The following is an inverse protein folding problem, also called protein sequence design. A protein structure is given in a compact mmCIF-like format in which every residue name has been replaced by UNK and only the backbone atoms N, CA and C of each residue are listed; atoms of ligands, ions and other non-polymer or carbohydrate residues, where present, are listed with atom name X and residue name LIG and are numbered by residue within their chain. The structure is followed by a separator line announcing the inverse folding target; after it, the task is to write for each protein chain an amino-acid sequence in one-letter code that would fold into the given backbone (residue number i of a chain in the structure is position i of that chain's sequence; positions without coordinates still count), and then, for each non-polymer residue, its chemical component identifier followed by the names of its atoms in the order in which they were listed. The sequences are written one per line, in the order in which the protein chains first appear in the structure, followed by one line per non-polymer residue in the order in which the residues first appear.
data_IF_208459572151
#
_entry.id   IF_208459572151
#
_cell.length_a   1.000
_cell.length_b   1.000
_cell.length_c   1.000
_cell.angle_alpha   90.00
_cell.angle_beta   90.00
_cell.angle_gamma   90.00
#
_symmetry.space_group_name_H-M   'P 1'
#
loop_
_entity.id
_entity.type
_entity.pdbx_description
1 polymer ?
#
# COMPACT_ATOMS: atom_id res chain seq x y z
N UNK A 1 -7.14 7.97 13.48
CA UNK A 1 -5.53 8.81 13.48
C UNK A 1 -4.56 8.17 12.68
N UNK A 2 -3.94 9.11 11.78
CA UNK A 2 -2.69 8.69 11.12
C UNK A 2 -1.96 7.31 11.58
N UNK A 3 -2.09 6.34 11.15
CA UNK A 3 -1.36 5.21 11.21
C UNK A 3 0.42 5.04 11.37
N UNK A 4 0.93 4.82 11.95
CA UNK A 4 2.70 5.11 11.64
C UNK A 4 3.30 3.88 11.97
N UNK A 5 4.17 3.51 10.91
CA UNK A 5 5.16 2.57 11.08
C UNK A 5 6.78 2.64 10.97
N UNK A 6 7.19 1.92 11.16
CA UNK A 6 8.77 2.02 11.39
C UNK A 6 9.55 1.47 10.39
N UNK A 7 10.08 2.08 9.13
CA UNK A 7 10.69 1.00 7.90
C UNK A 7 12.36 1.90 8.33
N UNK A 8 13.23 1.13 8.32
CA UNK A 8 14.35 1.12 9.21
C UNK A 8 14.58 1.77 9.91
N UNK A 9 15.77 2.97 10.17
CA UNK A 9 15.96 3.70 11.18
C UNK A 9 14.60 5.18 10.62
N UNK A 10 13.44 4.86 9.36
CA UNK A 10 12.45 6.07 9.18
C UNK A 10 11.43 5.80 10.21
N UNK A 11 10.18 6.84 10.55
CA UNK A 11 9.01 6.79 10.85
C UNK A 11 8.64 7.33 9.51
N UNK A 12 7.25 6.47 8.85
CA UNK A 12 6.49 7.02 8.27
C UNK A 12 4.83 6.97 8.52
N UNK A 13 3.93 7.68 7.59
CA UNK A 13 2.71 7.60 8.27
C UNK A 13 2.38 7.19 6.53
N UNK A 14 0.97 6.54 6.38
CA UNK A 14 0.09 6.70 5.35
C UNK A 14 -1.03 7.39 5.19
N UNK A 15 -0.71 8.02 3.85
CA UNK A 15 -1.37 9.00 3.24
C UNK A 15 -2.21 8.29 2.62
N UNK A 16 -3.53 8.14 2.59
CA UNK A 16 -4.68 7.57 1.67
C UNK A 16 -5.52 8.51 0.69
N UNK A 17 -4.86 8.09 -0.26
CA UNK A 17 -5.23 9.18 -1.55
C UNK A 17 -6.28 8.05 -2.67
N UNK A 18 -6.39 8.93 -3.81
CA UNK A 18 -6.80 7.81 -4.73
C UNK A 18 -5.96 8.09 -6.09
N UNK A 19 -5.56 7.25 -7.21
CA UNK A 19 -5.08 7.30 -8.38
C UNK A 19 -6.05 8.39 -8.97
N UNK A 20 -5.44 9.38 -9.76
CA UNK A 20 -6.12 10.10 -10.47
C UNK A 20 -6.94 9.30 -11.80
N UNK A 21 -5.75 8.30 -12.75
CA UNK A 21 -6.64 7.50 -13.35
C UNK A 21 -7.15 6.25 -12.71
N UNK A 22 -8.00 5.84 -12.99
CA UNK A 22 -8.80 4.59 -12.58
C UNK A 22 -9.53 4.86 -11.02
N UNK A 23 -9.45 6.11 -9.99
CA UNK A 23 -10.27 6.36 -9.02
C UNK A 23 -9.62 4.87 -7.67
N UNK A 24 -8.60 4.80 -8.20
CA UNK A 24 -8.39 3.31 -6.79
C UNK A 24 -7.48 4.14 -5.72
N UNK A 25 -7.11 3.22 -4.40
CA UNK A 25 -6.77 3.72 -3.35
C UNK A 25 -5.82 3.57 -3.93
N UNK A 26 -4.42 4.71 -3.04
CA UNK A 26 -3.36 5.13 -3.50
C UNK A 26 -2.86 5.01 -2.07
N UNK A 27 -1.82 4.09 -1.65
CA UNK A 27 -1.20 4.59 0.12
C UNK A 27 -0.15 4.73 -0.18
N UNK A 28 0.46 6.07 -0.02
CA UNK A 28 1.23 6.50 0.58
C UNK A 28 2.11 6.72 1.53
N UNK A 29 3.57 5.98 1.90
CA UNK A 29 4.19 6.55 2.76
C UNK A 29 4.90 7.74 3.05
N UNK A 30 4.43 8.82 3.93
CA UNK A 30 5.40 9.90 3.81
C UNK A 30 6.14 9.66 5.26
N UNK A 31 7.31 10.68 5.13
CA UNK A 31 8.11 10.71 6.17
C UNK A 31 7.50 11.79 7.57
N UNK A 32 7.28 10.85 8.87
CA UNK A 32 6.77 11.45 10.20
C UNK A 32 7.36 12.81 10.51
N UNK A 33 6.60 14.06 10.29
CA UNK A 33 7.23 15.44 10.46
C UNK A 33 7.86 16.38 9.28
N UNK A 34 8.43 15.38 8.38
CA UNK A 34 8.44 16.53 6.78
C UNK A 34 7.60 16.62 5.52
N UNK A 35 6.81 15.16 5.61
CA UNK A 35 6.09 14.71 4.89
C UNK A 35 6.31 14.40 3.72
N UNK A 36 7.51 14.21 3.52
CA UNK A 36 8.39 13.73 2.37
C UNK A 36 7.70 12.73 1.88
N UNK A 37 7.60 12.66 0.62
CA UNK A 37 7.19 11.18 -0.02
C UNK A 37 8.57 9.95 0.16
N UNK A 38 8.02 8.71 1.04
CA UNK A 38 8.88 7.78 1.42
C UNK A 38 9.44 6.80 0.49
N UNK A 39 7.36 6.35 0.04
CA UNK A 39 7.57 5.12 -0.63
C UNK A 39 5.76 5.08 -0.53
N UNK A 40 4.93 4.02 -2.30
CA UNK A 40 4.01 3.79 -2.10
C UNK A 40 3.79 2.33 -2.27
N UNK A 41 2.85 2.03 -1.41
CA UNK A 41 2.53 0.84 -1.00
C UNK A 41 1.94 -0.10 -2.03
N UNK A 42 0.98 0.74 -2.97
CA UNK A 42 0.00 0.47 -3.86
C UNK A 42 0.47 0.45 -5.25
N UNK A 43 -0.05 -0.08 -6.24
CA UNK A 43 0.30 -0.20 -7.62
C UNK A 43 -0.79 -0.12 -8.63
N UNK A 44 -0.72 0.97 -9.20
CA UNK A 44 -1.97 1.26 -9.87
C UNK A 44 -2.24 0.28 -11.32
N UNK A 45 -3.04 -0.13 -11.82
CA UNK A 45 -3.17 -1.14 -12.94
C UNK A 45 -4.79 -0.94 -13.09
N UNK A 46 -5.20 -0.07 -13.77
CA UNK A 46 -6.28 0.18 -14.29
C UNK A 46 -7.08 -1.10 -14.68
N UNK A 47 -6.64 -1.66 -15.81
CA UNK A 47 -7.57 -2.75 -16.54
C UNK A 47 -7.70 -4.14 -15.53
N UNK A 48 -7.18 -4.03 -14.34
CA UNK A 48 -7.12 -4.72 -13.31
C UNK A 48 -8.53 -5.24 -12.18
N UNK A 49 -9.33 -5.89 -12.40
CA UNK A 49 -10.37 -5.51 -11.81
C UNK A 49 -10.55 -5.93 -10.14
N UNK A 50 -10.76 -4.94 -9.68
CA UNK A 50 -10.44 -4.95 -7.61
C UNK A 50 -12.09 -4.46 -7.26
N UNK A 51 -12.60 -5.23 -5.96
CA UNK A 51 -13.34 -4.60 -5.11
C UNK A 51 -13.11 -2.99 -4.51
N UNK A 52 -14.15 -2.27 -4.37
CA UNK A 52 -13.60 -1.26 -4.12
C UNK A 52 -12.71 -0.72 -2.55
N UNK A 53 -12.61 -1.45 -1.61
CA UNK A 53 -11.80 -2.14 -0.73
C UNK A 53 -10.53 -3.10 -1.22
N UNK A 54 -10.18 -3.56 -1.97
CA UNK A 54 -9.11 -3.99 -2.63
C UNK A 54 -8.11 -3.14 -2.90
N UNK A 55 -6.58 -3.58 -2.92
CA UNK A 55 -5.94 -2.51 -3.45
C UNK A 55 -4.79 -3.46 -4.15
N UNK A 56 -3.44 -3.45 -4.73
CA UNK A 56 -2.34 -4.45 -5.36
C UNK A 56 -1.45 -3.92 -4.70
N UNK A 57 -0.73 -4.65 -4.03
CA UNK A 57 0.18 -4.18 -2.75
C UNK A 57 1.60 -4.68 -3.92
N UNK A 58 2.81 -3.06 -4.10
CA UNK A 58 3.90 -3.46 -4.27
C UNK A 58 4.79 -4.28 -3.41
N UNK A 59 4.81 -5.84 -2.80
CA UNK A 59 5.49 -6.20 -2.10
C UNK A 59 6.94 -6.77 -2.26
N UNK A 60 7.60 -6.19 -3.21
CA UNK A 60 9.11 -6.46 -3.74
C UNK A 60 9.60 -5.05 -3.73
N UNK A 61 11.32 -5.62 -3.72
CA UNK A 61 12.19 -4.96 -3.26
C UNK A 61 12.32 -3.68 -2.14
N UNK A 62 12.16 -2.70 -2.55
CA UNK A 62 12.02 -1.57 -1.52
C UNK A 62 11.23 -1.29 -0.64
N UNK A 63 9.94 -1.96 -0.83
CA UNK A 63 8.90 -2.15 -0.31
C UNK A 63 8.29 -3.26 0.30
N UNK A 64 9.11 -4.24 0.17
CA UNK A 64 8.80 -5.18 1.34
C UNK A 64 9.06 -5.15 2.50
N UNK A 65 9.87 -4.11 3.26
CA UNK A 65 9.38 -4.33 4.34
C UNK A 65 8.24 -3.25 4.98
N UNK A 66 8.59 -2.40 4.01
CA UNK A 66 6.69 -1.30 3.94
C UNK A 66 5.60 -2.44 4.11
N UNK A 67 5.62 -3.21 2.64
CA UNK A 67 4.40 -3.95 3.43
C UNK A 67 4.49 -5.28 4.23
N UNK A 68 5.22 -5.36 5.05
CA UNK A 68 5.50 -6.22 6.18
C UNK A 68 5.01 -5.76 7.32
N UNK A 69 5.61 -4.32 7.28
CA UNK A 69 4.95 -2.79 8.82
C UNK A 69 3.23 -2.60 8.39
N UNK A 70 3.28 -2.41 6.88
CA UNK A 70 2.11 -2.71 6.41
C UNK A 70 0.87 -3.63 6.96
N UNK A 71 0.96 -4.94 6.86
CA UNK A 71 0.30 -5.98 7.18
C UNK A 71 0.26 -5.85 8.88
N UNK A 72 1.26 -5.63 9.85
CA UNK A 72 1.28 -5.56 11.01
C UNK A 72 0.51 -4.82 11.54
N UNK A 73 0.20 -3.53 11.13
CA UNK A 73 -0.38 -2.73 11.52
C UNK A 73 -2.22 -3.39 11.88
N UNK A 74 -2.18 -4.72 10.92
CA UNK A 74 -3.06 -4.68 11.30
C UNK A 74 -5.14 -4.07 10.46
N UNK A 75 -4.11 -3.29 9.79
CA UNK A 75 -5.24 -2.19 8.57
C UNK A 75 -5.53 -3.75 7.30
N UNK A 76 -5.26 -4.51 6.80
CA UNK A 76 -4.75 -5.22 5.91
C UNK A 76 -5.27 -6.44 6.19
N UNK A 77 -6.03 -7.15 5.29
CA UNK A 77 -5.92 -8.22 5.20
C UNK A 77 -5.47 -9.00 3.80
N UNK A 78 -4.87 -9.97 4.08
CA UNK A 78 -4.53 -10.99 2.73
C UNK A 78 -6.14 -11.42 1.78
N UNK A 79 -6.26 -11.00 1.07
CA UNK A 79 -7.10 -11.69 -0.10
C UNK A 79 -7.07 -13.06 -0.71
N UNK A 80 -5.76 -13.63 -1.04
CA UNK A 80 -5.38 -14.78 -1.18
C UNK A 80 -5.25 -14.62 -2.85
N UNK A 81 -5.97 -13.83 -3.66
CA UNK A 81 -6.10 -12.98 -4.95
C UNK A 81 -4.58 -12.68 -5.09
N UNK A 82 -4.06 -12.75 -6.27
CA UNK A 82 -2.78 -11.78 -7.27
C UNK A 82 -3.53 -11.39 -8.77
N UNK A 83 -2.59 -10.01 -8.94
CA UNK A 83 -3.01 -9.81 -10.37
C UNK A 83 -2.23 -11.06 -11.23
N UNK A 84 -3.14 -11.69 -12.33
CA UNK A 84 -2.81 -12.30 -12.87
C UNK A 84 -1.58 -11.84 -14.01
N UNK A 85 -0.51 -12.33 -14.40
CA UNK A 85 0.79 -12.43 -15.27
C UNK A 85 1.94 -12.03 -14.13
N UNK A 86 1.58 -10.71 -13.15
CA UNK A 86 2.26 -10.17 -12.40
C UNK A 86 2.62 -10.57 -11.10
N UNK A 87 2.00 -11.27 -10.65
CA UNK A 87 1.49 -12.33 -9.65
C UNK A 87 1.52 -11.04 -8.28
N UNK A 88 1.39 -9.72 -8.20
CA UNK A 88 1.51 -9.28 -7.37
C UNK A 88 0.26 -9.51 -6.42
N UNK A 89 0.23 -9.18 -5.36
CA UNK A 89 -0.71 -9.73 -4.02
C UNK A 89 -2.05 -8.66 -4.25
N UNK A 90 -2.81 -9.07 -3.80
CA UNK A 90 -3.78 -8.13 -3.86
C UNK A 90 -4.59 -8.20 -2.39
N UNK A 91 -4.57 -6.92 -1.79
CA UNK A 91 -4.79 -7.03 -0.14
C UNK A 91 -6.39 -6.24 0.07
N UNK A 92 -7.15 -6.65 1.17
CA UNK A 92 -7.90 -5.43 1.51
C UNK A 92 -8.02 -4.65 2.64
N UNK A 93 -8.34 -3.61 2.40
CA UNK A 93 -8.48 -2.49 3.50
C UNK A 93 -9.62 -2.33 4.27
N UNK A 94 -9.02 -3.11 5.63
CA UNK A 94 -9.88 -2.82 6.76
C UNK A 94 -11.14 -1.65 7.56
#
# INVERSE_FOLDING_TARGET
EAQTIRVYATMVEFKVSEYEKGGRIALQCVVVGSGEPYATLTINMPEVALEGDEIIVKDYSENTLVAQEAFATGLFEKTGKTVPKSGFPIWRLK
#
